data_IF_849831167663
#
_entry.id   IF_849831167663
#
_cell.length_a   1.000
_cell.length_b   1.000
_cell.length_c   1.000
_cell.angle_alpha   90.00
_cell.angle_beta   90.00
_cell.angle_gamma   90.00
#
_symmetry.space_group_name_H-M   'P 1'
#
loop_
_entity.id
_entity.type
_entity.pdbx_description
1 polymer ?
#
# COMPACT_ATOMS: atom_id res chain seq x y z
N UNK A 1 3.92 -31.34 18.41
CA UNK A 1 5.36 -30.49 17.47
C UNK A 1 5.30 -31.00 16.28
N UNK A 2 5.34 -32.32 16.08
CA UNK A 2 6.09 -32.86 14.30
C UNK A 2 4.46 -31.99 13.09
N UNK A 3 3.08 -32.61 13.63
CA UNK A 3 1.98 -31.84 13.05
C UNK A 3 2.54 -30.49 13.02
N UNK A 4 1.82 -29.65 13.43
CA UNK A 4 2.17 -28.68 13.00
C UNK A 4 3.38 -27.84 12.07
N UNK A 5 4.76 -28.36 12.40
CA UNK A 5 5.57 -28.21 11.51
C UNK A 5 5.67 -28.79 9.91
N UNK A 6 5.30 -30.07 10.12
CA UNK A 6 4.49 -30.33 8.72
C UNK A 6 3.13 -29.62 7.60
N UNK A 7 2.58 -28.95 8.46
CA UNK A 7 1.53 -27.88 8.55
C UNK A 7 2.06 -26.74 8.24
N UNK A 8 3.11 -26.20 8.75
CA UNK A 8 3.95 -24.92 8.06
C UNK A 8 4.39 -25.09 7.17
N UNK A 9 5.22 -26.07 7.18
CA UNK A 9 5.90 -26.42 5.47
C UNK A 9 5.05 -27.04 4.60
N UNK A 10 3.65 -27.51 4.71
CA UNK A 10 3.23 -27.66 3.75
C UNK A 10 2.33 -26.34 2.90
N UNK A 11 2.10 -25.28 4.25
CA UNK A 11 1.53 -23.61 3.65
C UNK A 11 2.48 -23.08 2.79
N UNK A 12 3.95 -23.36 3.41
CA UNK A 12 4.98 -22.78 2.84
C UNK A 12 5.37 -23.35 1.50
N UNK A 13 5.14 -24.87 1.04
CA UNK A 13 5.45 -25.41 -0.21
C UNK A 13 4.40 -24.62 -1.02
N UNK A 14 3.04 -24.80 -0.92
CA UNK A 14 2.10 -24.08 -1.54
C UNK A 14 2.22 -22.82 -1.62
N UNK A 15 2.32 -21.68 -1.08
CA UNK A 15 3.10 -20.69 -1.44
C UNK A 15 4.31 -20.41 -1.70
N UNK A 16 5.17 -21.53 -2.52
CA UNK A 16 6.10 -21.35 -2.59
C UNK A 16 6.17 -21.90 -4.47
N UNK A 17 4.78 -22.08 -5.13
CA UNK A 17 4.46 -22.57 -5.96
C UNK A 17 4.39 -21.29 -6.94
N UNK A 18 4.93 -20.74 -8.24
CA UNK A 18 4.55 -19.92 -9.11
C UNK A 18 3.44 -20.16 -10.02
N UNK A 19 2.32 -19.58 -9.09
CA UNK A 19 1.18 -18.93 -10.13
C UNK A 19 1.53 -18.31 -10.95
N UNK A 20 1.10 -18.52 -12.70
CA UNK A 20 0.99 -17.77 -13.13
C UNK A 20 0.76 -15.82 -12.45
N UNK A 21 1.94 -15.13 -12.50
CA UNK A 21 1.28 -13.84 -12.02
C UNK A 21 1.03 -12.73 -13.15
N UNK A 22 0.24 -12.17 -12.33
CA UNK A 22 -0.39 -10.92 -13.14
C UNK A 22 -0.06 -9.87 -13.23
N UNK A 23 0.71 -8.93 -13.44
CA UNK A 23 0.70 -7.13 -13.17
C UNK A 23 -0.48 -6.34 -12.94
N UNK A 24 -0.17 -5.67 -12.08
CA UNK A 24 -1.21 -4.71 -11.38
C UNK A 24 -0.95 -3.04 -12.37
N UNK A 25 -0.31 -3.01 -12.90
CA UNK A 25 -0.25 -1.65 -13.90
C UNK A 25 -1.22 -1.89 -15.35
N UNK A 26 -2.22 -2.97 -15.35
CA UNK A 26 -2.92 -3.30 -16.15
C UNK A 26 -3.68 -2.59 -16.50
N UNK A 27 -4.40 -1.39 -15.89
CA UNK A 27 -5.61 -0.99 -16.11
C UNK A 27 -5.29 0.76 -17.03
N UNK A 28 -3.69 0.59 -17.16
CA UNK A 28 -3.08 1.67 -17.61
C UNK A 28 -2.30 1.80 -19.12
N UNK A 29 -2.35 0.33 -19.38
CA UNK A 29 -1.62 -0.12 -20.54
C UNK A 29 -1.70 -1.41 -20.70
N UNK A 30 -2.09 -1.79 -22.42
CA UNK A 30 -2.38 -3.05 -22.67
C UNK A 30 -1.05 -3.82 -23.48
N UNK A 31 0.06 -3.48 -22.95
CA UNK A 31 1.37 -3.89 -23.02
C UNK A 31 1.40 -5.15 -22.02
N UNK A 32 1.54 -6.31 -22.81
CA UNK A 32 2.15 -7.76 -21.99
C UNK A 32 3.27 -7.22 -21.36
N UNK A 33 3.06 -7.55 -19.65
CA UNK A 33 4.09 -7.34 -18.89
C UNK A 33 5.57 -8.11 -19.24
N UNK A 34 6.64 -7.47 -19.79
CA UNK A 34 7.91 -7.83 -19.69
C UNK A 34 8.73 -7.71 -18.71
N UNK A 35 8.94 -9.15 -18.20
CA UNK A 35 10.06 -9.64 -17.42
C UNK A 35 11.62 -9.54 -17.46
N UNK A 36 12.05 -7.79 -17.04
CA UNK A 36 13.62 -7.93 -17.35
C UNK A 36 14.58 -8.44 -16.29
N UNK A 37 15.78 -8.95 -16.94
CA UNK A 37 16.30 -9.57 -15.77
C UNK A 37 17.22 -8.84 -14.58
N UNK A 38 17.49 -9.70 -13.65
CA UNK A 38 18.23 -9.26 -12.25
C UNK A 38 19.13 -7.99 -12.37
N UNK A 39 19.92 -8.33 -12.75
CA UNK A 39 21.46 -7.83 -13.35
C UNK A 39 21.06 -6.41 -14.06
N UNK A 40 19.72 -6.63 -14.87
CA UNK A 40 19.27 -5.28 -15.70
C UNK A 40 18.73 -4.33 -14.73
N UNK A 41 17.90 -4.99 -13.32
CA UNK A 41 17.51 -4.43 -12.62
C UNK A 41 18.33 -3.19 -11.54
N UNK A 42 19.40 -4.21 -11.35
CA UNK A 42 20.77 -4.41 -10.46
C UNK A 42 21.24 -3.18 -10.96
N UNK A 43 20.96 -2.24 -12.06
CA UNK A 43 21.96 -1.48 -12.65
C UNK A 43 22.84 -0.28 -11.71
N UNK A 44 23.92 0.50 -12.06
CA UNK A 44 24.51 0.92 -11.26
C UNK A 44 23.77 2.58 -10.42
N UNK A 45 22.76 3.08 -11.37
CA UNK A 45 21.40 3.55 -11.17
C UNK A 45 20.56 3.19 -9.89
N UNK A 46 20.42 2.24 -10.00
CA UNK A 46 19.43 1.13 -8.56
C UNK A 46 20.39 1.22 -7.46
N UNK A 47 21.90 0.79 -8.14
CA UNK A 47 22.51 0.65 -6.33
C UNK A 47 22.72 1.82 -5.84
N UNK A 48 23.13 3.12 -6.91
CA UNK A 48 23.33 4.49 -6.21
C UNK A 48 22.17 4.83 -5.44
N UNK A 49 20.62 4.78 -6.06
CA UNK A 49 19.81 5.25 -5.67
C UNK A 49 19.59 4.33 -4.41
N UNK A 50 19.79 3.19 -4.34
CA UNK A 50 19.41 2.64 -3.15
C UNK A 50 20.24 3.15 -1.93
N UNK A 51 21.49 3.08 -2.41
CA UNK A 51 22.52 3.38 -1.04
C UNK A 51 22.50 4.83 -0.75
N UNK A 52 22.00 5.70 -1.47
CA UNK A 52 21.70 7.02 -1.49
C UNK A 52 20.47 6.96 -0.23
N UNK A 53 19.32 6.64 -0.59
CA UNK A 53 17.74 6.39 0.23
C UNK A 53 18.69 5.44 1.40
N UNK A 54 19.44 4.70 1.56
CA UNK A 54 19.65 3.78 2.68
C UNK A 54 19.94 5.08 3.88
N UNK A 55 21.41 5.85 2.97
CA UNK A 55 22.06 7.00 3.89
C UNK A 55 20.99 7.81 4.38
N UNK A 56 20.04 8.37 3.67
CA UNK A 56 19.35 9.46 3.67
C UNK A 56 18.26 8.82 5.14
N UNK A 57 17.46 7.66 4.95
CA UNK A 57 16.85 6.96 5.84
C UNK A 57 17.48 6.99 7.23
N UNK A 58 18.50 6.67 7.40
CA UNK A 58 19.84 5.95 8.46
C UNK A 58 19.67 7.57 9.09
N UNK A 59 19.88 8.58 8.66
CA UNK A 59 20.07 9.82 9.01
C UNK A 59 19.02 10.38 9.13
N UNK A 60 18.07 10.29 9.11
CA UNK A 60 16.07 10.67 9.77
C UNK A 60 15.97 10.52 11.09
N UNK A 61 16.14 9.34 11.65
CA UNK A 61 15.65 10.29 13.17
C UNK A 61 16.81 11.06 13.88
N UNK A 62 17.93 11.30 13.31
CA UNK A 62 18.30 12.34 14.05
C UNK A 62 17.95 13.94 13.54
N UNK A 63 17.25 13.84 12.62
CA UNK A 63 16.46 15.01 11.86
C UNK A 63 14.68 14.73 12.95
N UNK A 64 14.40 14.25 12.95
CA UNK A 64 13.29 13.72 13.14
C UNK A 64 12.62 14.61 14.44
N UNK A 65 13.25 14.29 15.67
CA UNK A 65 13.33 15.64 16.79
C UNK A 65 13.07 16.46 16.66
N UNK A 66 14.06 17.51 15.43
CA UNK A 66 14.07 18.71 15.18
C UNK A 66 12.72 18.96 14.98
N UNK A 67 12.28 17.82 13.35
CA UNK A 67 10.94 18.41 12.67
C UNK A 67 9.92 18.20 13.47
N UNK A 68 9.35 17.55 14.89
CA UNK A 68 8.57 17.51 15.62
C UNK A 68 8.29 18.27 16.28
N UNK A 69 9.58 19.22 16.81
CA UNK A 69 9.28 19.93 18.00
C UNK A 69 8.65 21.49 17.45
N UNK A 70 8.55 21.75 15.84
CA UNK A 70 8.55 23.27 15.54
C UNK A 70 7.10 23.57 15.70
N UNK A 71 6.73 24.66 16.54
CA UNK A 71 5.20 25.29 16.86
C UNK A 71 4.32 24.62 16.08
N UNK A 72 4.49 25.05 14.81
CA UNK A 72 3.21 25.13 13.83
C UNK A 72 2.76 23.83 13.68
N UNK A 73 3.73 22.76 13.61
CA UNK A 73 3.80 21.25 13.57
C UNK A 73 2.72 20.79 14.66
N UNK A 74 3.51 21.11 16.40
CA UNK A 74 2.57 20.51 17.42
C UNK A 74 0.99 21.12 17.16
N UNK A 75 0.62 22.64 16.93
CA UNK A 75 -0.40 23.62 16.42
C UNK A 75 -1.00 22.55 15.82
N UNK A 76 -0.70 21.73 14.62
CA UNK A 76 -1.69 21.66 13.25
C UNK A 76 -1.82 19.99 13.77
N UNK A 77 -0.88 19.14 14.53
CA UNK A 77 -1.13 17.91 15.43
C UNK A 77 -2.21 17.99 16.45
N UNK A 78 -2.18 18.82 17.36
CA UNK A 78 -2.96 18.78 18.18
C UNK A 78 -4.75 19.06 17.88
N UNK A 79 -4.70 19.91 16.42
CA UNK A 79 -6.13 20.09 15.77
C UNK A 79 -6.84 18.98 15.14
N UNK A 80 -5.59 17.92 14.61
CA UNK A 80 -5.78 17.18 13.46
C UNK A 80 -6.03 15.61 14.64
N UNK A 81 -6.04 15.56 15.57
CA UNK A 81 -5.59 14.81 16.82
C UNK A 81 -7.26 14.52 17.19
N UNK A 82 -7.49 15.77 17.18
CA UNK A 82 -8.88 15.86 17.73
C UNK A 82 -10.43 15.55 16.75
N UNK A 83 -9.67 15.05 15.63
CA UNK A 83 -10.27 14.13 14.03
C UNK A 83 -9.90 12.93 14.42
N UNK A 84 -9.37 12.38 15.35
CA UNK A 84 -9.26 10.78 15.33
C UNK A 84 -10.04 9.96 15.89
N UNK A 85 -11.41 10.35 16.56
CA UNK A 85 -12.73 9.67 16.74
C UNK A 85 -13.49 9.59 15.84
N UNK A 86 -13.24 10.58 14.45
CA UNK A 86 -13.85 10.00 13.45
C UNK A 86 -13.20 8.98 12.08
N UNK A 87 -11.98 8.52 12.46
CA UNK A 87 -11.02 8.05 11.53
C UNK A 87 -11.66 6.84 10.97
N UNK A 88 -12.38 5.97 12.24
CA UNK A 88 -13.12 4.74 11.62
C UNK A 88 -14.45 4.89 10.81
N UNK A 89 -15.03 5.80 11.26
CA UNK A 89 -16.43 6.72 10.73
C UNK A 89 -15.88 7.15 9.06
N UNK A 90 -14.93 7.53 8.96
CA UNK A 90 -14.09 7.95 7.90
C UNK A 90 -13.70 6.76 6.89
N UNK A 91 -13.28 5.60 7.71
CA UNK A 91 -12.79 4.73 6.98
C UNK A 91 -14.69 3.95 6.46
N UNK A 92 -15.47 3.35 7.43
CA UNK A 92 -16.42 3.00 6.71
C UNK A 92 -17.17 3.30 5.88
N UNK A 93 -17.66 4.71 6.35
CA UNK A 93 -18.31 5.45 5.01
C UNK A 93 -17.59 5.40 3.90
N UNK A 94 -16.43 5.68 3.93
CA UNK A 94 -15.27 5.75 2.31
C UNK A 94 -14.95 5.01 2.12
N UNK A 95 -15.04 3.61 2.70
CA UNK A 95 -15.45 2.18 1.85
C UNK A 95 -16.70 2.34 1.54
N UNK A 96 -17.74 2.40 2.06
CA UNK A 96 -18.96 2.67 1.54
C UNK A 96 -18.85 3.31 0.21
N UNK A 97 -18.45 4.50 0.03
CA UNK A 97 -18.45 5.07 -0.67
C UNK A 97 -17.96 4.77 -2.26
N UNK A 98 -16.15 4.53 -1.91
CA UNK A 98 -15.85 3.45 -2.84
C UNK A 98 -16.37 2.45 -3.28
N UNK A 99 -16.79 1.14 -2.62
CA UNK A 99 -17.43 0.37 -3.41
C UNK A 99 -18.93 1.14 -4.05
N UNK A 100 -19.07 1.68 -3.58
CA UNK A 100 -20.20 2.35 -4.77
C UNK A 100 -19.96 3.34 -5.85
N UNK A 101 -18.71 3.66 -5.91
CA UNK A 101 -17.91 4.25 -7.20
C UNK A 101 -17.60 2.53 -7.97
N UNK A 102 -17.39 1.70 -7.70
CA UNK A 102 -16.74 0.87 -8.28
C UNK A 102 -18.40 -0.20 -9.05
N UNK A 103 -19.08 -0.39 -8.17
CA UNK A 103 -20.07 -0.83 -8.62
C UNK A 103 -20.59 -0.37 -9.58
N UNK A 104 -20.71 1.14 -9.32
CA UNK A 104 -21.67 1.96 -10.56
C UNK A 104 -20.58 2.01 -12.03
N UNK A 105 -19.27 1.48 -11.49
CA UNK A 105 -18.54 1.63 -13.09
C UNK A 105 -18.23 0.01 -13.42
N UNK A 106 -18.97 -0.75 -12.94
CA UNK A 106 -19.35 -2.13 -13.44
C UNK A 106 -18.01 -2.77 -13.10
N UNK A 107 -17.13 -2.47 -12.11
CA UNK A 107 -16.10 -3.11 -10.72
C UNK A 107 -16.30 -3.29 -9.81
N UNK A 108 -15.05 -4.26 -9.38
CA UNK A 108 -15.12 -4.35 -8.11
C UNK A 108 -13.33 -4.17 -7.07
N UNK A 109 -13.45 -3.34 -6.19
CA UNK A 109 -12.24 -2.95 -5.53
C UNK A 109 -11.10 -2.50 -6.62
N UNK A 110 -11.00 -2.96 -7.88
CA UNK A 110 -10.22 -2.04 -8.98
C UNK A 110 -10.79 -2.43 -10.03
N UNK A 111 -10.70 -0.91 -11.09
CA UNK A 111 -11.31 -1.06 -12.16
C UNK A 111 -10.63 -2.40 -13.15
N UNK A 112 -10.02 -3.14 -13.13
CA UNK A 112 -9.39 -4.32 -13.81
C UNK A 112 -10.61 -5.74 -13.57
N UNK A 113 -11.14 -5.58 -12.40
CA UNK A 113 -12.12 -6.56 -11.60
C UNK A 113 -13.32 -6.48 -12.23
N UNK A 114 -13.71 -6.82 -13.30
CA UNK A 114 -15.25 -6.99 -13.61
C UNK A 114 -16.14 -7.46 -12.93
N UNK A 115 -17.39 -6.97 -12.53
CA UNK A 115 -18.64 -7.93 -12.16
C UNK A 115 -19.01 -8.37 -13.40
N UNK A 116 -18.93 -9.83 -13.38
CA UNK A 116 -19.23 -10.80 -14.02
C UNK A 116 -20.53 -11.68 -14.08
N UNK A 117 -21.17 -11.62 -12.44
CA UNK A 117 -21.73 -12.74 -11.98
C UNK A 117 -22.88 -11.76 -10.92
N UNK A 118 -24.62 -11.92 -11.19
CA UNK A 118 -25.31 -11.30 -10.70
C UNK A 118 -25.37 -11.29 -9.20
N UNK A 119 -24.51 -12.27 -8.61
CA UNK A 119 -24.42 -12.59 -7.15
C UNK A 119 -23.16 -11.83 -6.78
N UNK A 120 -22.02 -11.47 -7.37
CA UNK A 120 -21.04 -9.86 -6.93
C UNK A 120 -21.56 -8.72 -6.88
N UNK A 121 -22.58 -8.50 -7.85
CA UNK A 121 -22.82 -7.36 -7.54
C UNK A 121 -23.89 -7.51 -6.48
N UNK A 122 -25.18 -8.31 -6.01
CA UNK A 122 -25.58 -8.27 -4.79
C UNK A 122 -25.09 -7.98 -4.10
N UNK A 123 -24.32 -9.29 -3.57
CA UNK A 123 -22.81 -9.06 -2.39
C UNK A 123 -22.38 -7.41 -2.31
N UNK A 124 -21.72 -7.29 -3.50
CA UNK A 124 -20.88 -5.30 -3.26
C UNK A 124 -22.75 -4.30 -2.69
N UNK A 125 -23.66 -4.55 -3.21
CA UNK A 125 -25.06 -3.92 -2.23
C UNK A 125 -25.13 -4.05 -1.03
N UNK A 126 -25.04 -5.30 -0.60
CA UNK A 126 -25.57 -5.67 0.86
C UNK A 126 -24.09 -5.25 1.27
N UNK A 127 -23.28 -5.56 1.31
CA UNK A 127 -21.69 -4.73 1.72
C UNK A 127 -21.72 -3.57 1.77
N UNK A 128 -21.90 -2.91 0.84
CA UNK A 128 -22.44 -1.03 0.97
C UNK A 128 -23.49 -0.76 1.99
N UNK A 129 -24.31 -1.67 1.57
CA UNK A 129 -25.98 -1.16 2.75
C UNK A 129 -25.32 -1.22 4.30
N UNK A 130 -24.66 -2.57 4.15
CA UNK A 130 -24.17 -3.09 6.12
C UNK A 130 -23.54 -1.77 6.73
N UNK A 131 -22.59 -1.42 5.42
CA UNK A 131 -21.40 -0.19 5.90
C UNK A 131 -22.15 1.44 6.05
N UNK A 132 -23.35 1.14 5.39
CA UNK A 132 -24.19 2.51 5.65
C UNK A 132 -24.97 2.69 7.20
N UNK A 133 -25.55 1.14 7.29
CA UNK A 133 -26.22 1.29 8.61
C UNK A 133 -25.31 1.68 9.84
N UNK A 134 -26.10 2.53 10.95
CA UNK A 134 -24.89 3.07 11.90
C UNK A 134 -25.13 1.86 13.52
N UNK A 135 -24.84 0.52 12.67
CA UNK A 135 -24.52 -0.49 13.90
C UNK A 135 -23.29 -1.01 13.41
N UNK A 136 -22.42 -1.63 14.91
CA UNK A 136 -21.31 -2.35 14.45
C UNK A 136 -21.26 -4.18 13.93
N UNK A 137 -23.24 -4.64 14.11
CA UNK A 137 -23.16 -5.41 13.68
C UNK A 137 -22.93 -5.53 12.36
N UNK A 138 -23.87 -4.86 12.14
CA UNK A 138 -23.73 -4.28 10.51
C UNK A 138 -22.49 -4.40 9.55
N UNK A 139 -21.67 -3.63 10.29
CA UNK A 139 -20.04 -2.82 9.64
C UNK A 139 -19.71 -4.65 9.95
N UNK A 140 -19.84 -5.24 10.85
CA UNK A 140 -19.22 -6.72 10.90
C UNK A 140 -19.69 -7.66 9.85
N UNK A 141 -20.78 -7.52 9.49
CA UNK A 141 -21.48 -8.04 8.09
C UNK A 141 -20.79 -7.87 7.18
N UNK A 142 -20.62 -6.21 6.91
CA UNK A 142 -20.23 -5.78 5.64
C UNK A 142 -18.96 -6.04 5.36
N UNK A 143 -17.84 -6.13 6.44
CA UNK A 143 -16.94 -6.70 6.00
C UNK A 143 -16.72 -8.28 6.01
N UNK A 144 -17.41 -9.21 7.02
CA UNK A 144 -17.31 -10.40 6.13
C UNK A 144 -17.53 -10.61 4.83
N UNK A 145 -19.02 -9.78 4.34
CA UNK A 145 -19.03 -9.90 2.78
C UNK A 145 -18.02 -9.55 1.91
N UNK A 146 -17.43 -8.25 2.10
CA UNK A 146 -16.45 -7.91 1.54
C UNK A 146 -14.96 -8.32 1.67
N UNK A 147 -14.63 -9.55 2.50
CA UNK A 147 -13.84 -10.43 2.38
C UNK A 147 -14.03 -12.04 1.52
N UNK A 148 -15.51 -12.14 1.57
CA UNK A 148 -15.88 -12.99 0.88
C UNK A 148 -15.57 -12.83 -0.96
N UNK A 149 -15.76 -11.74 -0.71
CA UNK A 149 -15.91 -11.11 -2.32
C UNK A 149 -14.27 -11.13 -2.43
N UNK A 150 -13.25 -10.43 -1.85
CA UNK A 150 -12.04 -10.61 -1.94
C UNK A 150 -11.24 -11.62 -1.70
N UNK A 151 -11.97 -12.95 -1.49
CA UNK A 151 -11.35 -14.36 -1.35
C UNK A 151 -11.43 -14.88 -3.00
N UNK A 152 -12.56 -14.40 -3.17
CA UNK A 152 -13.31 -15.26 -4.40
C UNK A 152 -11.80 -14.28 -5.83
N UNK A 153 -11.55 -13.18 -5.62
CA UNK A 153 -10.83 -12.54 -6.67
C UNK A 153 -9.66 -13.30 -6.51
N UNK A 154 -8.66 -13.25 -5.15
CA UNK A 154 -8.08 -13.79 -4.84
C UNK A 154 -7.68 -15.42 -5.19
N UNK A 155 -8.85 -16.29 -5.38
CA UNK A 155 -9.05 -17.59 -5.75
C UNK A 155 -8.53 -17.56 -7.17
N UNK A 156 -9.24 -16.77 -8.15
CA UNK A 156 -9.30 -16.35 -9.72
C UNK A 156 -8.48 -16.12 -9.90
N UNK A 157 -7.53 -15.05 -9.27
CA UNK A 157 -6.31 -14.19 -9.28
C UNK A 157 -5.15 -14.62 -9.58
N UNK A 158 -5.32 -15.03 -8.23
CA UNK A 158 -3.45 -16.01 -7.80
C UNK A 158 -3.42 -14.38 -6.65
N UNK A 159 -2.80 -15.16 -5.53
CA UNK A 159 -2.17 -14.48 -4.50
C UNK A 159 -1.14 -13.29 -4.81
N UNK A 160 -0.48 -13.82 -5.50
CA UNK A 160 0.70 -12.56 -5.91
C UNK A 160 0.15 -11.10 -6.20
N UNK A 161 -0.62 -11.27 -7.45
CA UNK A 161 -1.49 -10.11 -7.87
C UNK A 161 -1.62 -9.67 -6.77
N UNK A 162 -3.01 -9.91 -5.42
CA UNK A 162 -3.43 -9.91 -4.78
C UNK A 162 -3.18 -9.06 -3.93
N UNK A 163 -1.59 -9.11 -3.93
CA UNK A 163 -0.58 -8.40 -2.94
C UNK A 163 -0.75 -6.97 -3.29
N UNK A 164 -0.64 -6.36 -4.60
CA UNK A 164 -1.27 -4.80 -4.52
C UNK A 164 -2.48 -4.24 -3.63
N UNK A 165 -2.97 -5.09 -3.64
CA UNK A 165 -4.32 -4.87 -2.72
C UNK A 165 -4.75 -5.04 -1.30
N UNK A 166 -3.48 -5.53 -0.96
CA UNK A 166 -3.30 -5.62 0.42
C UNK A 166 -4.48 -5.07 1.44
N UNK A 167 -3.66 -3.21 1.19
CA UNK A 167 -4.63 -2.26 1.90
C UNK A 167 -6.17 -3.08 2.43
N UNK A 168 -6.97 -3.58 1.41
CA UNK A 168 -8.24 -3.71 1.65
C UNK A 168 -8.30 -5.19 2.52
N UNK A 169 -7.38 -5.88 2.31
CA UNK A 169 -7.15 -7.27 3.53
C UNK A 169 -7.18 -6.49 4.93
N UNK A 170 -6.44 -5.06 4.96
CA UNK A 170 -6.21 -4.36 6.05
C UNK A 170 -7.42 -3.61 6.37
N UNK A 171 -8.04 -3.04 5.61
CA UNK A 171 -9.60 -2.37 6.05
C UNK A 171 -10.68 -3.35 6.41
N UNK A 172 -10.55 -4.57 6.04
CA UNK A 172 -11.19 -5.68 6.08
C UNK A 172 -10.98 -5.88 7.76
N UNK A 173 -10.13 -5.95 8.14
CA UNK A 173 -9.15 -6.56 9.46
C UNK A 173 -9.75 -5.38 10.12
N UNK A 174 -9.63 -4.17 10.23
CA UNK A 174 -10.05 -2.93 11.24
C UNK A 174 -11.89 -2.68 11.47
N UNK A 175 -12.63 -2.98 10.07
CA UNK A 175 -13.99 -3.26 10.38
C UNK A 175 -14.30 -4.32 10.93
N UNK A 176 -13.68 -5.50 11.33
CA UNK A 176 -13.85 -6.53 12.10
C UNK A 176 -13.90 -6.42 13.29
N UNK A 177 -12.60 -5.87 13.47
CA UNK A 177 -12.27 -5.81 14.94
C UNK A 177 -12.59 -4.77 15.92
N UNK A 178 -13.41 -4.08 15.11
CA UNK A 178 -13.93 -2.68 15.84
C UNK A 178 -14.99 -3.11 17.08
N UNK A 179 -15.32 -2.55 17.96
CA UNK A 179 -15.61 -3.17 19.04
C UNK A 179 -15.17 -4.28 20.34
N UNK A 180 -13.75 -4.62 19.59
CA UNK A 180 -13.17 -5.68 20.18
C UNK A 180 -11.94 -5.15 21.42
N UNK A 181 -11.19 -6.28 22.05
CA UNK A 181 -10.00 -6.26 22.59
C UNK A 181 -9.29 -5.68 21.95
N UNK A 182 -8.93 -6.10 20.27
CA UNK A 182 -7.96 -6.24 19.54
C UNK A 182 -7.86 -5.09 19.05
N UNK A 183 -9.11 -3.97 18.94
CA UNK A 183 -9.48 -2.28 18.59
C UNK A 183 -8.37 -1.46 17.99
N UNK A 184 -7.27 -1.22 19.09
CA UNK A 184 -5.98 -0.66 19.31
C UNK A 184 -4.69 -1.45 17.89
N UNK A 185 -5.13 -2.76 17.53
CA UNK A 185 -4.43 -2.86 16.43
C UNK A 185 -5.02 -2.62 15.10
N UNK A 186 -6.12 -1.97 15.25
CA UNK A 186 -6.70 -1.97 13.56
C UNK A 186 -5.87 -0.45 12.85
N UNK A 187 -5.69 0.50 13.32
CA UNK A 187 -4.57 1.10 12.60
C UNK A 187 -3.58 0.84 12.24
N UNK A 188 -2.82 0.47 12.99
CA UNK A 188 -1.05 -0.28 12.26
C UNK A 188 -1.26 -1.28 11.75
N UNK A 189 -2.68 -1.87 11.77
CA UNK A 189 -2.72 -3.38 10.29
C UNK A 189 -2.66 -2.41 9.18
N UNK A 190 -3.46 -0.97 9.67
CA UNK A 190 -3.68 -0.60 8.12
C UNK A 190 -2.21 0.32 7.38
N UNK A 191 -1.81 0.78 8.19
CA UNK A 191 -0.52 0.90 8.13
C UNK A 191 0.62 0.11 7.23
N UNK A 192 0.31 -1.01 8.40
CA UNK A 192 0.92 -2.12 7.42
C UNK A 192 0.79 -2.51 6.21
N UNK A 193 -0.50 -3.20 6.29
CA UNK A 193 -1.19 -3.42 4.82
C UNK A 193 -0.71 -2.21 3.56
N UNK A 194 -1.14 -1.16 3.81
CA UNK A 194 -0.83 -0.16 3.02
C UNK A 194 0.26 0.12 2.59
N UNK A 195 1.24 0.15 3.08
CA UNK A 195 2.98 0.28 3.14
C UNK A 195 3.50 -0.84 2.22
N UNK A 196 3.06 -2.30 2.84
CA UNK A 196 4.02 -3.33 2.23
C UNK A 196 3.38 -3.54 0.89
N UNK A 197 1.98 -2.72 0.36
CA UNK A 197 0.98 -3.08 -1.07
C UNK A 197 1.83 -1.98 -1.88
N UNK A 198 2.21 -0.54 -1.30
CA UNK A 198 2.70 0.26 -1.81
C UNK A 198 4.39 -0.48 -2.44
N UNK A 199 5.08 -0.95 -1.30
CA UNK A 199 5.81 -1.57 -1.01
C UNK A 199 6.44 -2.74 -2.92
N UNK A 200 5.28 -2.96 -2.94
CA UNK A 200 5.15 -4.13 -2.98
C UNK A 200 4.98 -4.28 -5.29
N UNK A 201 4.23 -2.80 -5.41
CA UNK A 201 3.37 -2.55 -6.50
C UNK A 201 4.96 -1.23 -7.02
N UNK A 202 5.49 -0.60 -5.72
CA UNK A 202 7.03 -0.50 -6.41
C UNK A 202 8.13 -1.21 -7.36
N UNK A 203 7.64 -2.43 -6.42
CA UNK A 203 9.03 -3.36 -7.21
C UNK A 203 8.35 -4.04 -8.83
N UNK A 204 7.38 -4.19 -8.45
CA UNK A 204 6.75 -4.26 -10.18
C UNK A 204 7.09 -3.32 -10.95
N UNK A 205 7.46 -1.96 -10.57
CA UNK A 205 7.96 -1.36 -11.64
C UNK A 205 9.40 -1.64 -11.96
N UNK A 206 10.40 -2.01 -11.17
CA UNK A 206 11.39 -2.08 -11.53
C UNK A 206 11.57 -3.64 -12.73
N UNK A 207 10.86 -4.42 -12.12
CA UNK A 207 10.54 -6.24 -12.56
C UNK A 207 10.11 -5.71 -14.15
N UNK A 208 9.05 -4.96 -14.15
CA UNK A 208 8.65 -5.03 -15.47
C UNK A 208 8.35 -3.46 -15.92
N UNK A 209 9.61 -2.93 -16.36
CA UNK A 209 9.80 -1.60 -16.64
C UNK A 209 8.88 -1.01 -17.86
N UNK A 210 8.97 -1.98 -19.04
CA UNK A 210 8.02 -1.46 -20.01
C UNK A 210 6.57 -1.05 -20.09
N UNK A 211 6.32 -1.29 -18.98
CA UNK A 211 4.15 -1.22 -18.47
C UNK A 211 4.54 0.47 -18.30
N UNK A 212 5.43 0.88 -18.02
CA UNK A 212 5.57 2.23 -16.72
C UNK A 212 6.48 3.36 -18.35
N UNK A 213 6.92 2.38 -18.94
CA UNK A 213 7.40 3.49 -20.57
C UNK A 213 6.48 3.42 -21.17
N UNK A 214 5.10 2.49 -21.40
CA UNK A 214 4.16 2.69 -22.34
C UNK A 214 2.87 3.86 -21.38
N UNK A 215 2.87 3.66 -20.10
CA UNK A 215 2.38 4.54 -19.66
C UNK A 215 2.80 6.08 -19.93
N UNK A 216 4.41 6.38 -19.58
CA UNK A 216 4.73 8.05 -20.35
C UNK A 216 4.97 8.00 -21.13
N UNK A 217 4.59 7.34 -21.73
CA UNK A 217 4.43 7.57 -23.79
C UNK A 217 3.20 7.66 -23.82
N UNK A 218 2.07 7.12 -23.19
CA UNK A 218 1.31 7.50 -24.11
C UNK A 218 0.54 8.82 -23.22
N UNK A 219 0.44 8.56 -22.14
CA UNK A 219 -0.20 9.47 -21.11
C UNK A 219 0.58 11.24 -21.20
N UNK A 220 1.98 11.04 -21.80
CA UNK A 220 2.71 12.11 -21.58
C UNK A 220 3.02 12.54 -20.27
N UNK A 221 3.57 11.80 -19.11
CA UNK A 221 3.45 12.13 -17.98
C UNK A 221 5.28 12.55 -17.88
N UNK A 222 4.90 14.14 -17.05
CA UNK A 222 6.23 14.50 -17.01
C UNK A 222 7.71 13.99 -16.55
N UNK A 223 9.01 13.48 -17.24
CA UNK A 223 9.57 13.22 -16.50
C UNK A 223 10.60 14.01 -15.73
N UNK A 224 10.30 15.44 -16.02
CA UNK A 224 11.23 17.04 -15.05
C UNK A 224 12.72 16.64 -16.36
N UNK A 225 13.02 16.32 -16.91
CA UNK A 225 14.15 16.28 -17.37
C UNK A 225 14.85 15.03 -17.38
N UNK A 226 14.39 13.82 -17.02
CA UNK A 226 15.06 12.63 -16.91
C UNK A 226 14.26 11.62 -17.92
N UNK A 227 14.98 10.77 -18.73
CA UNK A 227 15.22 9.75 -19.58
C UNK A 227 13.66 8.81 -19.21
N UNK A 228 12.87 8.25 -19.68
CA UNK A 228 11.86 7.46 -19.13
C UNK A 228 12.22 6.27 -18.65
N UNK A 229 13.35 5.77 -18.61
CA UNK A 229 14.22 4.57 -17.72
C UNK A 229 14.58 4.94 -16.67
N UNK A 230 15.39 5.71 -16.31
CA UNK A 230 15.94 6.55 -15.28
C UNK A 230 14.65 6.96 -14.24
N UNK A 231 13.59 7.63 -14.89
CA UNK A 231 12.42 8.18 -14.49
C UNK A 231 11.55 7.14 -14.04
N UNK A 232 11.48 5.93 -14.15
CA UNK A 232 11.02 4.62 -14.12
C UNK A 232 11.52 3.98 -12.85
N UNK A 233 12.67 3.96 -12.87
CA UNK A 233 13.54 3.46 -11.37
C UNK A 233 13.74 4.34 -10.25
N UNK A 234 13.35 5.57 -10.38
CA UNK A 234 13.78 6.89 -9.31
C UNK A 234 11.99 6.98 -9.06
N UNK A 235 10.83 6.71 -9.70
CA UNK A 235 9.54 6.89 -9.25
C UNK A 235 9.69 5.59 -8.64
N UNK A 236 9.94 4.38 -8.74
CA UNK A 236 9.75 3.02 -8.14
C UNK A 236 10.40 3.52 -6.64
N UNK A 237 11.73 3.93 -6.28
CA UNK A 237 12.39 4.37 -5.72
C UNK A 237 11.73 5.24 -4.46
N UNK A 238 10.77 6.22 -4.99
CA UNK A 238 10.13 7.38 -4.26
C UNK A 238 8.50 6.20 -3.12
N UNK A 239 7.89 5.74 -4.57
CA UNK A 239 6.81 4.84 -4.10
C UNK A 239 7.14 3.60 -2.63
N UNK A 240 8.51 3.25 -2.73
CA UNK A 240 8.96 1.82 -2.48
C UNK A 240 9.46 3.32 -0.87
N UNK A 241 9.88 3.79 -0.71
CA UNK A 241 10.45 4.93 -0.03
C UNK A 241 9.26 5.11 1.23
N UNK A 242 7.74 5.65 0.51
CA UNK A 242 6.78 6.07 1.16
C UNK A 242 6.50 4.87 1.98
N UNK A 243 6.35 3.74 1.08
CA UNK A 243 5.54 2.62 1.34
C UNK A 243 6.39 2.11 2.73
N UNK A 244 8.05 2.19 2.42
CA UNK A 244 8.56 1.67 3.77
C UNK A 244 8.59 2.14 4.99
N UNK A 245 8.30 3.58 4.99
CA UNK A 245 8.06 4.88 6.00
C UNK A 245 6.92 4.53 6.80
N UNK A 246 5.84 4.56 5.81
CA UNK A 246 4.48 4.10 6.60
C UNK A 246 4.43 2.53 7.13
N UNK A 247 5.64 1.83 7.01
CA UNK A 247 5.79 0.56 7.13
C UNK A 247 6.26 1.21 9.31
N UNK A 248 7.19 1.58 8.92
CA UNK A 248 7.64 2.05 10.31
C UNK A 248 7.17 2.64 11.01
N UNK A 249 5.97 3.60 10.26
CA UNK A 249 5.54 4.17 10.99
C UNK A 249 5.71 6.23 11.55
N UNK A 250 6.77 5.90 10.62
CA UNK A 250 7.14 7.34 10.42
C UNK A 250 6.92 8.55 9.46
N UNK A 251 6.73 9.75 9.79
CA UNK A 251 6.57 11.02 9.00
C UNK A 251 4.64 10.25 8.42
N UNK A 252 3.89 9.71 9.00
CA UNK A 252 2.97 9.33 8.63
C UNK A 252 1.75 10.42 7.89
N UNK A 253 2.20 11.73 8.66
CA UNK A 253 0.90 12.78 8.11
C UNK A 253 1.27 13.29 7.06
N UNK A 254 2.90 13.58 7.42
CA UNK A 254 3.10 14.56 5.96
C UNK A 254 3.50 13.85 4.84
N UNK A 255 3.44 12.46 4.81
CA UNK A 255 3.45 11.04 3.80
C UNK A 255 1.92 11.27 3.28
N UNK A 256 1.15 11.21 4.42
CA UNK A 256 -0.30 10.73 3.70
C UNK A 256 -0.80 12.19 2.59
N UNK A 257 -0.15 13.67 3.71
CA UNK A 257 -0.41 14.87 2.54
C UNK A 257 0.26 14.62 0.68
N UNK A 258 1.38 14.07 0.98
CA UNK A 258 2.50 14.77 -0.03
C UNK A 258 2.15 13.33 -1.01
N UNK A 259 1.73 12.24 -0.64
CA UNK A 259 1.11 10.81 -1.29
C UNK A 259 -0.26 11.57 -2.31
N UNK A 260 -1.30 12.26 -1.36
CA UNK A 260 -2.50 12.16 -1.52
C UNK A 260 -2.47 14.05 -2.58
N UNK A 261 -1.50 14.93 -2.66
CA UNK A 261 -1.03 15.46 -3.71
C UNK A 261 -0.79 14.64 -4.64
N UNK A 262 -0.12 13.77 -4.96
CA UNK A 262 0.68 13.39 -5.67
C UNK A 262 -0.57 12.60 -6.87
N UNK A 263 -1.19 11.81 -5.82
CA UNK A 263 -2.37 11.29 -6.34
C UNK A 263 -3.38 12.06 -7.38
N UNK A 264 -3.69 13.28 -6.54
CA UNK A 264 -4.86 14.14 -7.10
C UNK A 264 -4.09 14.74 -8.42
N UNK A 265 -2.68 15.14 -8.33
CA UNK A 265 -2.50 15.21 -9.90
C UNK A 265 -2.09 14.46 -10.61
N UNK A 266 -2.12 13.12 -10.32
CA UNK A 266 -2.52 11.85 -11.45
C UNK A 266 -3.40 11.60 -11.99
N UNK A 267 -4.10 12.02 -11.07
CA UNK A 267 -5.79 11.99 -12.02
C UNK A 267 -6.28 13.31 -12.70
N UNK A 268 -5.80 14.41 -12.48
CA UNK A 268 -5.24 15.31 -14.15
C UNK A 268 -5.03 14.68 -15.26
N UNK A 269 -3.91 13.38 -14.86
CA UNK A 269 -3.45 13.18 -16.10
C UNK A 269 -4.27 11.49 -16.79
N UNK A 270 -4.65 10.80 -15.79
CA UNK A 270 -5.74 9.78 -15.65
C UNK A 270 -6.34 9.63 -16.05
N UNK A 271 -7.36 10.73 -15.45
CA UNK A 271 -8.64 10.93 -15.28
C UNK A 271 -10.07 9.67 -14.62
N UNK A 272 -10.75 9.50 -15.21
CA UNK A 272 -11.84 8.69 -14.66
C UNK A 272 -11.28 7.24 -14.18
N UNK A 273 -10.46 6.49 -14.34
CA UNK A 273 -9.65 5.49 -13.95
C UNK A 273 -9.14 5.13 -12.90
N UNK A 274 -8.23 6.40 -12.65
CA UNK A 274 -7.53 6.85 -11.55
C UNK A 274 -8.42 7.24 -10.38
N UNK A 275 -9.37 8.02 -10.38
CA UNK A 275 -10.15 7.94 -9.16
C UNK A 275 -11.30 6.73 -9.12
N UNK A 276 -11.32 5.97 -9.85
CA UNK A 276 -11.92 4.24 -9.64
C UNK A 276 -10.81 3.83 -8.83
N UNK A 277 -10.12 3.21 -9.47
CA UNK A 277 -8.62 2.78 -8.85
C UNK A 277 -8.54 3.09 -7.46
N UNK A 278 -8.04 4.12 -7.22
CA UNK A 278 -7.31 4.99 -6.45
C UNK A 278 -8.53 5.47 -4.91
N UNK A 279 -9.40 5.75 -5.25
CA UNK A 279 -10.62 5.95 -4.30
C UNK A 279 -10.21 5.52 -3.06
N UNK A 280 -10.20 4.13 -2.83
CA UNK A 280 -9.61 4.00 -1.59
C UNK A 280 -8.78 4.41 -0.77
N UNK A 281 -7.73 4.05 -1.51
CA UNK A 281 -6.22 4.76 -1.23
C UNK A 281 -6.58 6.40 -0.24
N UNK A 282 -7.06 7.38 -1.38
CA UNK A 282 -7.75 8.23 -0.85
C UNK A 282 -8.09 8.66 0.65
N UNK A 283 -9.23 7.86 0.87
CA UNK A 283 -9.77 7.73 2.42
C UNK A 283 -8.95 7.11 3.09
N UNK A 284 -7.43 6.32 2.86
CA UNK A 284 -6.86 5.63 4.16
C UNK A 284 -5.66 6.74 4.26
N UNK A 285 -5.59 6.98 2.90
CA UNK A 285 -4.61 8.32 3.13
C UNK A 285 -4.65 9.37 3.91
N UNK A 286 -6.11 10.06 3.81
CA UNK A 286 -6.98 11.19 4.70
C UNK A 286 -6.86 10.36 6.83
N UNK A 287 -7.50 9.46 6.73
CA UNK A 287 -6.85 8.75 7.69
C UNK A 287 -5.71 8.91 8.35
N UNK A 288 -4.49 8.22 7.87
CA UNK A 288 -3.14 8.67 8.05
C UNK A 288 -2.75 10.43 8.34
N UNK A 289 -3.43 11.32 7.50
CA UNK A 289 -2.94 12.47 8.03
C UNK A 289 -3.70 12.85 9.21
N UNK A 290 -5.31 12.44 9.35
CA UNK A 290 -5.43 12.60 10.96
C UNK A 290 -5.19 11.68 12.32
N UNK A 291 -4.61 10.65 11.98
CA UNK A 291 -4.09 9.86 12.89
C UNK A 291 -2.34 10.54 13.46
N UNK A 292 -1.83 10.75 12.27
CA UNK A 292 -0.71 11.16 12.35
C UNK A 292 0.29 10.84 13.52
N UNK A 293 0.12 9.39 14.06
CA UNK A 293 1.40 9.09 15.05
C UNK A 293 1.67 7.59 14.59
N UNK A 294 3.24 7.60 14.98
CA UNK A 294 4.10 6.25 14.69
C UNK A 294 3.29 5.49 16.00
N UNK A 295 2.71 4.69 15.83
CA UNK A 295 2.10 3.49 16.51
C UNK A 295 2.91 2.23 16.86
N UNK A 296 4.30 2.46 16.67
CA UNK A 296 5.37 1.46 16.80
C UNK A 296 6.72 2.36 17.73
N UNK A 297 7.55 1.71 18.64
CA UNK A 297 8.18 2.23 18.89
C UNK A 297 9.83 2.17 17.57
N UNK A 298 10.11 3.35 16.74
CA UNK A 298 10.89 2.01 15.98
C UNK A 298 11.72 1.68 16.32
N UNK A 299 12.16 0.39 16.10
CA UNK A 299 12.93 -0.67 16.89
C UNK A 299 14.22 0.54 17.18
N UNK A 300 15.09 1.47 16.17
CA UNK A 300 15.16 2.01 16.63
C UNK A 300 16.20 2.51 18.15
N UNK A 301 14.91 2.66 18.59
CA UNK A 301 14.74 3.21 20.34
C UNK A 301 15.55 1.83 20.94
N UNK A 302 15.67 0.58 20.73
CA UNK A 302 16.12 -0.12 21.37
C UNK A 302 17.70 0.12 21.32
N UNK A 303 18.07 1.01 19.88
CA UNK A 303 19.61 0.75 20.18
C UNK A 303 20.34 2.42 21.18
N UNK A 304 20.91 2.56 22.10
CA UNK A 304 21.24 3.28 22.97
C UNK A 304 22.05 4.39 21.90
N UNK A 305 22.93 4.16 21.10
CA UNK A 305 23.62 5.17 20.61
C UNK A 305 23.01 5.11 19.34
N UNK A 306 23.73 7.15 18.75
CA UNK A 306 22.94 7.49 17.17
C UNK A 306 23.69 6.58 16.40
N UNK A 307 24.57 5.96 16.64
CA UNK A 307 25.27 5.35 15.66
C UNK A 307 25.16 3.70 15.38
N UNK A 308 24.44 3.13 16.48
CA UNK A 308 23.71 2.16 16.36
C UNK A 308 22.55 1.85 15.50
N UNK A 309 21.53 3.39 15.49
CA UNK A 309 20.23 3.61 15.30
C UNK A 309 20.82 3.57 13.86
N UNK A 310 21.45 4.67 13.40
CA UNK A 310 22.20 4.60 12.02
C UNK A 310 22.16 3.05 11.32
N UNK A 311 23.12 2.50 11.60
CA UNK A 311 23.90 1.60 10.92
C UNK A 311 22.62 0.48 10.75
N UNK A 312 21.56 0.22 11.86
CA UNK A 312 20.27 -0.32 12.10
C UNK A 312 19.42 0.25 11.15
N UNK A 313 18.70 0.94 10.99
CA UNK A 313 18.83 1.55 9.76
C UNK A 313 18.79 1.19 8.89
N UNK A 314 20.10 1.50 8.54
CA UNK A 314 20.52 1.51 6.80
C UNK A 314 20.61 -0.10 6.46
N UNK A 315 20.91 -0.98 7.43
CA UNK A 315 21.29 -2.29 7.33
C UNK A 315 19.70 -3.01 7.02
N UNK A 316 18.64 -2.12 7.69
CA UNK A 316 17.42 -3.30 7.50
C UNK A 316 16.32 -2.40 6.14
N UNK A 317 16.72 -1.29 5.85
CA UNK A 317 16.52 -1.19 4.71
C UNK A 317 16.66 -1.30 3.29
N UNK A 318 18.05 -1.73 3.51
CA UNK A 318 18.74 -2.47 2.09
C UNK A 318 18.09 -4.02 2.26
N UNK A 319 18.42 -4.66 3.82
CA UNK A 319 17.01 -6.22 4.13
C UNK A 319 15.85 -6.30 3.34
N UNK A 320 15.05 -5.34 3.69
CA UNK A 320 13.93 -5.28 3.18
C UNK A 320 13.40 -5.00 1.76
N UNK A 321 14.47 -3.79 1.06
CA UNK A 321 14.56 -3.42 -0.10
C UNK A 321 14.54 -5.13 -1.02
N UNK A 322 16.12 -5.71 -0.58
CA UNK A 322 16.37 -6.86 -1.12
C UNK A 322 15.58 -8.24 -1.09
N UNK A 323 14.63 -8.27 0.01
CA UNK A 323 13.86 -9.42 0.07
C UNK A 323 13.06 -9.33 -0.95
N UNK A 324 11.98 -7.72 -0.77
CA UNK A 324 10.86 -7.43 -1.72
C UNK A 324 11.42 -7.98 -2.94
N UNK A 325 12.42 -7.49 -3.32
CA UNK A 325 13.08 -7.43 -4.88
C UNK A 325 13.41 -9.07 -5.46
N UNK A 326 13.40 -9.95 -3.94
CA UNK A 326 14.06 -11.13 -4.35
C UNK A 326 12.55 -12.32 -4.28
N UNK A 327 11.60 -11.61 -3.59
CA UNK A 327 10.69 -12.62 -3.26
C UNK A 327 9.51 -11.93 -4.78
N UNK A 328 9.51 -10.64 -4.46
CA UNK A 328 8.96 -10.02 -6.36
C UNK A 328 9.39 -10.55 -7.42
N UNK A 329 10.31 -10.25 -7.79
CA UNK A 329 11.25 -11.37 -8.87
C UNK A 329 11.03 -13.24 -8.86
N UNK A 330 11.23 -13.76 -7.39
CA UNK A 330 11.13 -14.98 -7.70
C UNK A 330 9.64 -15.72 -8.20
N UNK A 331 8.69 -14.86 -7.81
CA UNK A 331 7.01 -15.08 -8.45
C UNK A 331 6.63 -14.74 -9.57
N UNK A 332 6.93 -13.71 -9.67
CA UNK A 332 6.64 -12.82 -10.98
C UNK A 332 7.00 -13.66 -12.33
#
# INVERSE_FOLDING_TARGET
MKKSFLSILFLIIIFLTPSFAGAHVKWFTKLEPEKISIEQILSPLFIGVALLSAIILALLPQIMDKLLNIPFAKKVDTKLSDWRKYSRYILKYGTALCLTIQVVSGTMFAPEFHIEHTWQMIFMWITIGALVIPSHYATKLGATMMFVLFSYIWINTGWFHMLDYGFYIAIIGVLLIGHTKFENWGFPFLYLGTGLSLCWVAVEKWVYPTMTLDIIHHHGVPTFGFDPVSFTVLAAFIEFLIGYLLVIGILNRLLGLVVTIVFVLTTMLFGVTEVIGHAMIHVILVIFIIEGVSFYQPPIKIHKTSWDQIIFVFLNFIFVLSTFLLIYYRFA
#
